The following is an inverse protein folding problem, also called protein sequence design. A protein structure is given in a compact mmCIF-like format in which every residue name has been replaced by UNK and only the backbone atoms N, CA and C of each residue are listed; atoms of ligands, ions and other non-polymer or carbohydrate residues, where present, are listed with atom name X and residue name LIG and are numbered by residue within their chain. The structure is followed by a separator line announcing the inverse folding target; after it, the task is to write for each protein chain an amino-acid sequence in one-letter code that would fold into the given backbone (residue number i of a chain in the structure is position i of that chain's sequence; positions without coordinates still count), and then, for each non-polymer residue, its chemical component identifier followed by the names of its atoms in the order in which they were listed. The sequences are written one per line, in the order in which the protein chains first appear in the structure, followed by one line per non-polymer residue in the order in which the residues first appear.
data_IF_399462617599
#
_entry.id   IF_399462617599
#
_cell.length_a   1.000
_cell.length_b   1.000
_cell.length_c   1.000
_cell.angle_alpha   90.00
_cell.angle_beta   90.00
_cell.angle_gamma   90.00
#
_symmetry.space_group_name_H-M   'P 1'
#
loop_
_entity.id
_entity.type
_entity.pdbx_description
1 polymer ?
#
# COMPACT_ATOMS: atom_id res chain seq x y z
N UNK A 1 8.66 6.52 -4.77
CA UNK A 1 7.34 6.31 -4.59
C UNK A 1 6.91 5.86 -5.30
N UNK A 2 6.67 4.32 -5.54
CA UNK A 2 5.79 3.65 -6.41
C UNK A 2 4.46 4.74 -7.12
N UNK A 3 4.23 4.32 -8.06
CA UNK A 3 2.59 4.95 -8.21
C UNK A 3 1.73 4.24 -7.59
N UNK A 4 0.75 4.59 -6.67
CA UNK A 4 -0.55 4.14 -6.11
C UNK A 4 -1.73 2.77 -7.11
N UNK A 5 -1.02 3.88 -8.14
CA UNK A 5 -2.03 3.31 -9.49
C UNK A 5 -1.70 1.75 -9.79
N UNK A 6 -0.90 0.85 -9.77
CA UNK A 6 -0.27 -0.03 -10.07
C UNK A 6 -0.12 -1.29 -9.20
N UNK A 7 -0.74 -2.45 -9.21
CA UNK A 7 -0.95 -3.31 -8.41
C UNK A 7 0.32 -4.11 -7.93
N UNK A 8 1.06 -4.64 -6.74
CA UNK A 8 2.13 -4.79 -6.03
C UNK A 8 2.89 -6.02 -6.89
N UNK A 9 1.80 -6.86 -8.00
CA UNK A 9 2.05 -7.89 -8.67
C UNK A 9 2.99 -7.50 -9.87
N UNK A 10 2.73 -5.57 -11.17
CA UNK A 10 3.00 -5.79 -11.68
C UNK A 10 4.62 -5.69 -11.42
N UNK A 11 4.98 -5.25 -10.07
CA UNK A 11 6.71 -5.17 -9.76
C UNK A 11 7.59 -6.39 -10.26
N UNK A 12 6.95 -7.64 -9.93
CA UNK A 12 7.52 -8.85 -9.45
C UNK A 12 8.36 -9.48 -11.17
N UNK A 13 9.64 -9.35 -10.50
CA UNK A 13 10.63 -9.68 -11.17
C UNK A 13 11.37 -8.81 -11.84
N UNK A 14 10.83 -7.30 -11.89
CA UNK A 14 11.44 -5.90 -12.35
C UNK A 14 12.96 -5.44 -11.33
N UNK A 15 13.75 -5.87 -11.90
CA UNK A 15 14.96 -5.29 -10.98
C UNK A 15 14.86 -3.23 -11.02
N UNK A 16 14.95 -3.37 -9.98
CA UNK A 16 15.16 -2.15 -9.92
C UNK A 16 16.29 -1.19 -10.46
N UNK A 17 16.29 -0.05 -11.49
CA UNK A 17 17.43 0.25 -11.73
C UNK A 17 18.53 0.65 -10.73
N UNK A 18 19.23 0.41 -10.91
CA UNK A 18 21.06 0.96 -10.35
C UNK A 18 20.79 2.64 -10.63
N UNK A 19 21.02 3.25 -9.02
CA UNK A 19 21.55 4.32 -8.88
C UNK A 19 22.35 4.94 -9.50
N UNK A 20 22.79 6.61 -9.60
CA UNK A 20 23.46 6.69 -10.02
C UNK A 20 24.57 7.54 -8.89
N UNK A 21 25.60 7.95 -9.55
CA UNK A 21 27.05 8.30 -7.96
C UNK A 21 26.88 10.25 -8.48
N UNK A 22 26.12 11.03 -7.75
CA UNK A 22 25.93 12.70 -7.71
C UNK A 22 27.19 13.27 -7.09
N UNK A 23 27.76 13.75 -7.59
CA UNK A 23 29.35 14.19 -6.87
C UNK A 23 28.87 15.85 -7.31
N UNK A 24 29.77 16.58 -6.72
CA UNK A 24 29.63 18.36 -6.33
C UNK A 24 29.44 18.90 -7.39
N UNK A 25 29.44 18.76 -8.79
CA UNK A 25 28.99 19.16 -10.12
C UNK A 25 27.28 19.34 -9.91
N UNK A 26 26.51 19.89 -9.88
CA UNK A 26 25.34 20.04 -9.82
C UNK A 26 24.77 20.06 -11.72
N UNK A 27 25.87 20.43 -12.78
CA UNK A 27 25.63 20.60 -13.97
C UNK A 27 26.01 19.09 -14.10
N UNK A 28 27.09 18.71 -13.72
CA UNK A 28 27.34 17.31 -15.14
C UNK A 28 26.58 15.99 -14.18
N UNK A 29 26.24 16.40 -12.80
CA UNK A 29 24.92 15.57 -12.30
C UNK A 29 23.99 15.69 -13.11
N UNK A 30 23.72 16.88 -13.19
CA UNK A 30 21.88 16.86 -14.40
C UNK A 30 22.15 16.33 -15.35
N UNK A 31 23.50 15.83 -16.31
CA UNK A 31 23.77 15.63 -17.32
C UNK A 31 23.60 13.86 -17.22
N UNK A 32 24.14 13.44 -15.84
CA UNK A 32 24.28 11.91 -15.48
C UNK A 32 22.58 11.74 -15.20
N UNK A 33 21.74 12.31 -14.51
CA UNK A 33 20.77 12.11 -14.50
C UNK A 33 19.55 11.92 -15.78
N UNK A 34 19.96 12.76 -16.83
CA UNK A 34 19.20 12.98 -18.03
C UNK A 34 19.30 12.09 -18.83
N UNK A 35 20.87 11.77 -19.26
CA UNK A 35 21.10 10.71 -19.86
C UNK A 35 21.47 9.10 -19.62
N UNK A 36 21.28 9.16 -18.58
CA UNK A 36 21.46 7.46 -17.68
C UNK A 36 20.19 7.45 -16.51
N UNK A 37 20.43 8.15 -15.59
CA UNK A 37 19.11 7.24 -15.03
C UNK A 37 17.73 6.94 -14.88
N UNK A 38 17.36 8.88 -16.09
CA UNK A 38 15.77 8.84 -16.26
C UNK A 38 15.55 8.04 -17.39
N UNK A 39 16.47 7.05 -18.36
CA UNK A 39 16.15 6.56 -19.48
C UNK A 39 15.63 4.83 -18.83
N UNK A 40 16.49 4.90 -17.89
CA UNK A 40 16.71 3.93 -17.14
C UNK A 40 15.23 3.11 -16.38
N UNK A 41 14.90 4.58 -15.76
CA UNK A 41 13.51 4.39 -14.95
C UNK A 41 12.45 4.21 -15.76
N UNK A 42 12.39 4.98 -16.97
CA UNK A 42 11.33 5.09 -17.95
C UNK A 42 10.67 3.38 -18.52
N UNK A 43 12.12 2.91 -18.84
CA UNK A 43 12.56 1.87 -19.50
C UNK A 43 11.65 0.94 -18.33
N UNK A 44 12.28 0.73 -17.08
CA UNK A 44 11.97 -0.08 -15.88
C UNK A 44 9.92 -0.12 -15.77
N UNK A 45 10.00 1.76 -15.80
CA UNK A 45 8.65 1.85 -15.45
C UNK A 45 7.40 1.19 -16.75
N UNK A 46 7.65 1.36 -18.08
CA UNK A 46 6.97 0.66 -19.19
C UNK A 46 7.00 -0.56 -18.99
N UNK A 47 7.95 -1.84 -18.84
CA UNK A 47 7.99 -3.12 -17.72
C UNK A 47 6.98 -2.91 -17.17
N UNK A 48 7.18 -2.35 -16.06
CA UNK A 48 5.97 -2.38 -15.07
C UNK A 48 4.36 -2.15 -15.50
N UNK A 49 4.61 -0.97 -16.49
CA UNK A 49 3.10 -1.11 -17.11
C UNK A 49 2.68 -2.23 -18.35
N UNK A 50 3.36 -2.83 -18.69
CA UNK A 50 3.14 -3.89 -20.12
C UNK A 50 2.86 -5.14 -18.68
N UNK A 51 3.81 -5.36 -18.36
CA UNK A 51 3.29 -6.56 -16.67
C UNK A 51 1.80 -6.02 -16.14
N UNK A 52 2.03 -4.99 -15.74
CA UNK A 52 0.23 -4.46 -14.86
C UNK A 52 -0.38 -5.31 -15.96
N UNK A 53 -0.44 -4.94 -17.16
CA UNK A 53 -1.99 -5.33 -18.32
C UNK A 53 -1.89 -6.47 -18.17
N UNK A 54 -1.30 -7.88 -18.05
CA UNK A 54 -1.47 -9.01 -17.99
C UNK A 54 -1.34 -9.58 -16.73
N UNK A 55 -1.54 -8.55 -15.23
CA UNK A 55 -2.05 -9.04 -14.00
C UNK A 55 -3.30 -9.11 -13.83
N UNK A 56 -3.63 -10.11 -13.52
CA UNK A 56 -5.38 -10.57 -12.53
C UNK A 56 -4.20 -10.26 -11.21
N UNK A 57 -4.44 -9.02 -10.59
CA UNK A 57 -4.12 -8.68 -8.99
C UNK A 57 -4.66 -10.31 -8.17
N UNK A 58 -3.62 -10.59 -7.73
CA UNK A 58 -3.84 -11.95 -6.95
C UNK A 58 -4.85 -11.66 -5.70
N UNK A 59 -5.75 -10.76 -5.36
CA UNK A 59 -6.27 -10.39 -4.46
C UNK A 59 -7.69 -10.22 -5.20
N UNK A 60 -8.75 -10.90 -4.52
CA UNK A 60 -10.17 -10.88 -5.16
C UNK A 60 -9.82 -9.38 -4.95
N UNK A 61 -11.55 -8.56 -5.60
CA UNK A 61 -12.38 -7.61 -5.48
C UNK A 61 -12.72 -7.30 -3.54
N UNK A 62 -12.25 -6.85 -3.25
CA UNK A 62 -12.41 -6.89 -1.79
C UNK A 62 -13.09 -5.77 -1.15
N UNK A 63 -14.16 -5.95 -0.72
CA UNK A 63 -14.99 -5.23 0.18
C UNK A 63 -14.72 -5.09 1.70
N UNK A 64 -13.88 -3.87 2.39
CA UNK A 64 -13.74 -3.56 3.66
C UNK A 64 -14.78 -2.91 4.03
N UNK A 65 -15.06 -3.79 5.42
CA UNK A 65 -16.27 -2.90 6.19
C UNK A 65 -15.27 -2.84 7.85
N UNK A 66 -15.40 -1.72 7.73
CA UNK A 66 -14.73 -0.92 9.32
C UNK A 66 -16.15 -0.57 9.78
N UNK A 67 -15.79 -1.38 11.41
CA UNK A 67 -16.52 -0.81 12.49
C UNK A 67 -16.49 1.00 12.65
N UNK A 68 -17.00 1.54 13.05
CA UNK A 68 -17.14 3.07 13.56
C UNK A 68 -17.20 2.87 14.74
N UNK A 69 -16.86 4.22 15.85
CA UNK A 69 -16.86 4.60 16.58
C UNK A 69 -18.43 4.19 17.79
N UNK A 70 -19.29 4.97 16.58
CA UNK A 70 -20.64 4.75 16.55
C UNK A 70 -20.85 3.30 16.61
N UNK A 71 -20.89 2.48 16.37
CA UNK A 71 -21.54 1.39 16.26
C UNK A 71 -21.99 1.18 14.35
N UNK A 72 -21.95 1.99 13.82
CA UNK A 72 -21.71 2.19 12.03
C UNK A 72 -20.83 1.06 11.66
N UNK A 73 -21.02 0.75 10.41
CA UNK A 73 -19.78 0.64 9.79
C UNK A 73 -19.85 0.88 8.33
N UNK A 74 -18.56 1.60 7.91
CA UNK A 74 -17.84 2.21 7.05
C UNK A 74 -17.49 1.05 5.67
N UNK A 75 -18.29 1.54 4.91
CA UNK A 75 -17.21 0.99 3.73
C UNK A 75 -17.13 1.02 2.42
N UNK A 76 -15.72 1.20 1.59
CA UNK A 76 -15.69 1.81 0.18
C UNK A 76 -15.35 0.72 -0.32
N UNK A 77 -15.98 0.98 -1.47
CA UNK A 77 -16.02 -0.05 -2.79
C UNK A 77 -15.38 -0.03 -3.91
N UNK A 78 -14.72 -0.75 -4.05
CA UNK A 78 -13.17 -0.78 -5.65
C UNK A 78 -14.30 -1.36 -6.72
N UNK A 79 -14.92 -0.92 -6.54
CA UNK A 79 -16.32 -0.96 -8.29
C UNK A 79 -17.68 -0.79 -7.98
N UNK A 80 -18.02 -0.35 -9.13
CA UNK A 80 -19.71 0.26 -8.76
C UNK A 80 -20.50 -0.68 -8.75
N UNK A 81 -19.98 -2.24 -9.32
CA UNK A 81 -21.01 -3.34 -8.60
C UNK A 81 -21.01 -3.49 -7.14
N UNK A 82 -20.13 -3.34 -6.17
CA UNK A 82 -19.90 -3.26 -4.66
C UNK A 82 -20.46 -2.38 -4.55
N UNK A 83 -20.50 -1.06 -4.92
CA UNK A 83 -21.36 0.21 -4.33
C UNK A 83 -23.09 -0.15 -4.43
N UNK A 84 -23.64 -0.94 -5.75
CA UNK A 84 -24.87 -1.18 -5.54
C UNK A 84 -24.95 -1.84 -4.75
N UNK A 85 -24.72 -3.46 -4.59
CA UNK A 85 -24.67 -4.01 -3.76
C UNK A 85 -24.75 -3.71 -2.06
N UNK A 86 -23.91 -2.62 -1.59
CA UNK A 86 -24.39 -2.26 -0.70
C UNK A 86 -25.37 -1.07 -0.47
N UNK A 87 -25.48 -0.54 -1.44
CA UNK A 87 -26.75 0.55 -1.25
C UNK A 87 -27.93 -0.38 -1.28
N UNK A 88 -28.37 -1.72 -2.08
CA UNK A 88 -29.32 -2.83 -1.74
C UNK A 88 -29.45 -3.26 -0.62
N UNK A 89 -28.15 -3.39 0.15
CA UNK A 89 -28.08 -3.92 1.45
C UNK A 89 -28.64 -2.82 2.49
N UNK A 90 -28.86 -1.81 2.42
CA UNK A 90 -29.16 -0.95 3.27
C UNK A 90 -27.67 0.46 3.83
N UNK A 91 -27.11 -0.07 2.66
CA UNK A 91 -25.60 1.49 3.17
C UNK A 91 -26.31 2.34 2.28
N UNK A 92 -26.15 3.72 3.24
CA UNK A 92 -25.99 4.87 2.59
C UNK A 92 -24.87 5.45 1.90
N UNK A 93 -24.94 6.41 0.98
CA UNK A 93 -23.56 6.56 0.48
C UNK A 93 -23.57 8.06 0.61
N UNK A 94 -22.56 8.28 1.45
CA UNK A 94 -22.27 10.08 1.66
C UNK A 94 -21.33 10.70 0.65
N UNK A 95 -21.00 11.77 1.07
CA UNK A 95 -20.73 12.78 -0.48
C UNK A 95 -19.45 12.73 -0.45
N UNK A 96 -18.52 11.72 0.61
CA UNK A 96 -17.68 11.76 0.57
C UNK A 96 -16.81 9.87 -0.47
N UNK A 97 -18.40 9.50 -0.43
CA UNK A 97 -17.83 8.24 -0.91
C UNK A 97 -18.14 7.50 -0.31
N UNK A 98 -17.94 7.26 0.85
CA UNK A 98 -18.15 6.27 1.66
C UNK A 98 -19.60 5.71 1.53
N UNK A 99 -20.09 4.58 1.67
CA UNK A 99 -21.20 3.55 2.19
C UNK A 99 -21.43 3.43 3.40
N UNK A 100 -22.53 3.75 4.56
CA UNK A 100 -22.66 3.55 5.98
C UNK A 100 -23.68 2.57 6.19
N UNK A 101 -23.71 1.76 7.43
CA UNK A 101 -25.01 0.58 7.58
C UNK A 101 -24.86 1.43 9.53
N UNK A 102 -26.27 1.95 9.24
CA UNK A 102 -26.25 2.11 11.14
C UNK A 102 -26.19 1.10 11.95
N UNK A 103 -25.90 1.49 12.91
CA UNK A 103 -25.38 0.73 14.48
C UNK A 103 -26.99 0.42 15.31
N UNK A 104 -27.84 1.16 15.15
CA UNK A 104 -28.88 1.35 15.74
C UNK A 104 -29.70 0.33 16.18
N UNK A 105 -29.87 -0.63 14.93
CA UNK A 105 -30.36 -2.13 15.25
C UNK A 105 -29.51 -3.06 15.27
N UNK A 106 -28.30 -3.16 16.09
CA UNK A 106 -27.25 -4.78 15.95
C UNK A 106 -28.21 -5.70 15.50
N UNK A 107 -29.19 -5.93 15.27
CA UNK A 107 -29.94 -7.20 14.64
C UNK A 107 -29.81 -7.13 13.36
N UNK A 108 -30.89 -6.24 12.98
CA UNK A 108 -30.81 -5.67 11.77
C UNK A 108 -29.70 -5.90 11.00
N UNK A 109 -28.57 -4.74 11.03
CA UNK A 109 -27.20 -4.27 11.08
C UNK A 109 -26.92 -5.87 10.95
N UNK A 110 -26.42 -7.07 12.05
CA UNK A 110 -25.95 -7.95 11.43
C UNK A 110 -26.67 -9.26 10.39
N UNK A 111 -27.85 -8.91 10.40
CA UNK A 111 -28.76 -9.73 9.36
C UNK A 111 -28.61 -9.07 7.64
N UNK A 112 -28.28 -7.52 7.47
CA UNK A 112 -27.46 -7.05 6.58
C UNK A 112 -26.10 -7.12 6.07
N UNK A 113 -25.29 -7.29 7.08
CA UNK A 113 -24.05 -7.56 7.11
C UNK A 113 -23.67 -9.14 6.17
N UNK A 114 -24.88 -10.42 7.02
CA UNK A 114 -24.74 -11.55 6.67
C UNK A 114 -25.11 -11.91 4.76
N UNK A 115 -26.11 -11.49 4.57
CA UNK A 115 -27.06 -11.47 3.25
C UNK A 115 -25.82 -10.60 2.49
N UNK A 116 -25.30 -9.22 2.76
CA UNK A 116 -24.04 -8.63 2.07
C UNK A 116 -23.10 -9.64 1.47
N UNK A 117 -22.41 -10.37 2.72
CA UNK A 117 -21.30 -11.27 2.62
C UNK A 117 -21.61 -12.33 1.49
N UNK A 118 -22.93 -12.84 1.84
CA UNK A 118 -23.30 -13.99 0.85
C UNK A 118 -23.34 -13.48 -0.55
N UNK A 119 -24.19 -12.41 -0.82
CA UNK A 119 -23.96 -11.50 -2.29
C UNK A 119 -22.93 -11.63 -2.96
N UNK A 120 -21.67 -10.69 -2.22
CA UNK A 120 -20.50 -10.23 -2.18
C UNK A 120 -19.87 -11.61 -2.86
N UNK A 121 -19.60 -12.80 -1.57
CA UNK A 121 -18.93 -14.05 -2.31
C UNK A 121 -19.42 -14.91 -3.28
N UNK A 122 -20.54 -14.73 -3.96
CA UNK A 122 -21.48 -15.60 -5.29
C UNK A 122 -21.03 -14.89 -5.96
N UNK A 123 -20.20 -13.16 -6.30
CA UNK A 123 -19.29 -12.92 -7.35
C UNK A 123 -18.07 -12.77 -7.16
N UNK A 124 -17.65 -13.70 -6.05
CA UNK A 124 -15.88 -13.67 -6.53
C UNK A 124 -15.27 -12.58 -5.45
N UNK A 125 -16.15 -11.61 -4.57
CA UNK A 125 -15.99 -10.68 -3.72
C UNK A 125 -15.47 -11.01 -2.89
N UNK A 126 -14.26 -10.81 -2.39
CA UNK A 126 -13.98 -11.26 -0.98
C UNK A 126 -14.47 -9.91 0.02
N UNK A 127 -14.56 -10.06 1.60
CA UNK A 127 -15.27 -9.30 2.27
C UNK A 127 -14.06 -9.13 3.60
N UNK A 128 -14.19 -8.44 4.39
CA UNK A 128 -13.13 -8.23 5.41
C UNK A 128 -13.80 -7.14 6.54
N UNK A 129 -13.82 -7.88 7.79
CA UNK A 129 -14.21 -6.85 8.91
C UNK A 129 -13.23 -6.29 9.53
N UNK A 130 -13.24 -5.44 9.84
CA UNK A 130 -11.77 -4.45 10.61
C UNK A 130 -12.68 -3.74 11.67
N UNK A 131 -11.62 -3.08 12.41
CA UNK A 131 -11.95 -2.58 13.54
C UNK A 131 -10.94 -1.25 13.01
N UNK A 132 -11.12 -0.15 13.63
CA UNK A 132 -10.63 1.02 13.81
C UNK A 132 -9.05 0.77 13.96
N UNK A 133 -8.14 1.19 13.50
CA UNK A 133 -7.06 0.88 14.11
C UNK A 133 -6.57 2.08 15.10
N UNK A 134 -6.93 1.39 16.36
CA UNK A 134 -6.36 1.38 17.59
C UNK A 134 -5.39 2.32 17.64
N UNK A 135 -5.15 3.49 17.95
CA UNK A 135 -3.50 4.08 17.71
C UNK A 135 -2.26 3.10 18.57
N UNK A 136 -1.93 2.65 17.35
CA UNK A 136 -0.57 1.96 18.33
C UNK A 136 0.13 3.44 18.87
N UNK A 137 0.90 3.22 19.51
CA UNK A 137 1.91 4.02 20.26
C UNK A 137 2.92 3.98 19.28
N UNK A 138 3.87 4.88 19.27
CA UNK A 138 4.59 4.84 18.49
C UNK A 138 5.71 4.01 18.93
N UNK A 139 6.09 2.86 18.56
CA UNK A 139 7.17 1.79 19.42
C UNK A 139 8.30 2.17 19.07
N UNK A 140 9.21 2.71 19.91
CA UNK A 140 10.34 3.15 20.56
C UNK A 140 11.19 1.86 20.69
N UNK A 141 11.72 1.91 19.49
CA UNK A 141 12.69 1.18 19.50
C UNK A 141 14.09 1.59 20.34
N UNK A 142 14.83 0.89 21.29
CA UNK A 142 16.04 1.00 21.92
C UNK A 142 16.88 1.65 20.90
N UNK A 143 17.87 2.78 20.91
CA UNK A 143 18.82 2.98 20.42
C UNK A 143 19.97 2.03 20.26
N UNK A 144 20.30 2.00 18.72
CA UNK A 144 21.78 1.07 18.39
C UNK A 144 22.49 1.21 18.96
N UNK A 145 23.58 0.37 19.75
CA UNK A 145 24.74 0.71 20.47
C UNK A 145 25.73 1.08 19.62
N UNK A 146 26.32 2.04 19.74
CA UNK A 146 27.07 3.08 18.64
C UNK A 146 28.22 1.80 17.98
N UNK A 147 29.41 2.26 17.20
CA UNK A 147 29.92 1.07 16.75
C UNK A 147 31.25 2.00 17.69
N UNK A 148 32.22 0.49 17.76
CA UNK A 148 33.30 0.81 18.84
C UNK A 148 34.17 1.61 17.83
N UNK A 149 35.13 2.32 18.49
CA UNK A 149 35.89 2.70 17.63
C UNK A 149 37.24 1.99 17.10
N UNK A 150 37.49 2.07 15.70
CA UNK A 150 38.63 0.87 15.20
C UNK A 150 39.70 1.60 16.13
N UNK A 151 40.92 0.96 16.80
CA UNK A 151 41.86 1.16 17.29
C UNK A 151 42.49 1.83 16.02
N UNK A 152 43.84 3.00 15.75
CA UNK A 152 44.68 2.56 14.39
C UNK A 152 46.09 1.85 15.19
N UNK A 153 46.44 0.84 13.98
CA UNK A 153 47.32 0.07 14.64
C UNK A 153 48.66 0.86 14.90
N UNK A 154 49.27 0.18 15.67
CA UNK A 154 50.53 1.06 15.81
C UNK A 154 51.54 0.51 15.04
N UNK A 155 52.12 1.60 14.66
CA UNK A 155 53.36 2.00 13.06
C UNK A 155 54.41 1.74 14.37
N UNK A 156 54.77 -0.07 14.12
CA UNK A 156 56.07 -0.60 14.69
C UNK A 156 57.44 -0.36 13.45
N UNK A 157 58.29 0.97 14.17
CA UNK A 157 59.58 1.33 13.47
C UNK A 157 60.43 0.50 13.68
N UNK A 158 61.18 -0.13 12.75
CA UNK A 158 62.03 -0.87 12.83
C UNK A 158 63.21 0.17 12.65
N UNK A 159 64.83 -0.42 13.60
CA UNK A 159 65.69 -0.22 12.83
C UNK A 159 67.02 0.09 14.34
N UNK A 160 67.78 -0.96 14.38
CA UNK A 160 69.46 -0.76 14.63
C UNK A 160 69.66 0.24 15.88
#
# INVERSE_FOLDING_TARGET
MAPDDLPPEAFRGIREPDGIAVGDDPFRSAELVTGDLLPRVETALARVRHHAAGVRPSRPDRVVLTWQPDGDLAASPATEEAADILAAHGFVREESGIHRLSGDDTAVQARAVRALGTRLEALGIATALQHPPGRMPPSTLPPAPAPAPVGRGAQSARGR
#
